data_IF_775726844468
#
_entry.id   IF_775726844468
#
_cell.length_a   1.000
_cell.length_b   1.000
_cell.length_c   1.000
_cell.angle_alpha   90.00
_cell.angle_beta   90.00
_cell.angle_gamma   90.00
#
_symmetry.space_group_name_H-M   'P 1'
#
loop_
_entity.id
_entity.type
_entity.pdbx_description
1 polymer ?
#
# COMPACT_ATOMS: atom_id res chain seq x y z
N UNK A 1 -17.29 -18.37 -17.23
CA UNK A 1 -16.22 -18.34 -16.49
C UNK A 1 -16.77 -18.26 -15.42
N UNK A 2 -18.06 -17.17 -15.05
CA UNK A 2 -17.74 -16.82 -13.36
C UNK A 2 -19.40 -17.69 -13.14
N UNK A 3 -20.06 -18.57 -13.70
CA UNK A 3 -20.67 -19.36 -13.57
C UNK A 3 -19.86 -20.66 -12.95
N UNK A 4 -18.63 -21.15 -13.68
CA UNK A 4 -17.54 -22.12 -13.06
C UNK A 4 -17.22 -21.48 -11.72
N UNK A 5 -16.44 -19.98 -11.52
CA UNK A 5 -16.03 -20.32 -10.48
C UNK A 5 -17.20 -19.87 -8.98
N UNK A 6 -18.50 -19.10 -9.04
CA UNK A 6 -19.11 -19.42 -8.21
C UNK A 6 -19.80 -21.13 -8.05
N UNK A 7 -19.88 -21.72 -9.05
CA UNK A 7 -19.75 -22.95 -8.51
C UNK A 7 -18.75 -24.19 -7.81
N UNK A 8 -17.89 -23.52 -8.10
CA UNK A 8 -16.00 -23.84 -7.48
C UNK A 8 -16.60 -23.31 -6.37
N UNK A 9 -17.00 -22.20 -5.79
CA UNK A 9 -16.82 -21.87 -4.64
C UNK A 9 -18.51 -22.09 -3.45
N UNK A 10 -19.06 -23.28 -3.73
CA UNK A 10 -19.64 -24.01 -3.51
C UNK A 10 -19.88 -25.49 -3.69
N UNK A 11 -18.62 -26.17 -3.89
CA UNK A 11 -18.32 -27.53 -3.89
C UNK A 11 -18.58 -28.21 -2.65
N UNK A 12 -18.52 -27.44 -1.51
CA UNK A 12 -18.68 -27.84 -0.38
C UNK A 12 -20.79 -28.17 -0.08
N UNK A 13 -21.02 -27.40 -0.97
CA UNK A 13 -22.69 -27.64 -0.58
C UNK A 13 -23.45 -28.62 -1.19
N UNK A 14 -22.67 -29.62 -2.47
CA UNK A 14 -23.14 -30.33 -3.63
C UNK A 14 -23.20 -31.46 -3.10
N UNK A 15 -24.31 -32.30 -3.25
CA UNK A 15 -24.14 -34.17 -3.12
C UNK A 15 -23.04 -34.48 -3.95
N UNK A 16 -22.66 -35.83 -3.77
CA UNK A 16 -21.21 -36.21 -3.97
C UNK A 16 -21.59 -36.63 -5.71
N UNK A 17 -22.14 -37.15 -6.77
CA UNK A 17 -22.74 -37.01 -8.18
C UNK A 17 -22.45 -36.01 -8.64
N UNK A 18 -22.95 -34.43 -8.48
CA UNK A 18 -23.02 -33.63 -8.54
C UNK A 18 -21.21 -32.83 -8.64
N UNK A 19 -20.88 -33.18 -7.37
CA UNK A 19 -19.21 -33.19 -7.20
C UNK A 19 -18.52 -33.50 -8.53
N UNK A 20 -18.52 -34.77 -8.20
CA UNK A 20 -17.96 -35.64 -9.13
C UNK A 20 -18.36 -35.09 -10.76
N UNK A 21 -19.23 -34.76 -10.88
CA UNK A 21 -19.41 -34.49 -12.48
C UNK A 21 -18.78 -32.78 -12.34
N UNK A 22 -18.68 -32.48 -11.88
CA UNK A 22 -17.96 -31.12 -11.72
C UNK A 22 -16.06 -31.33 -12.08
N UNK A 23 -16.13 -32.10 -11.24
CA UNK A 23 -14.16 -32.40 -10.95
C UNK A 23 -13.88 -33.08 -11.84
N UNK A 24 -14.77 -33.69 -12.56
CA UNK A 24 -14.70 -34.42 -14.33
C UNK A 24 -14.56 -33.27 -15.23
N UNK A 25 -15.51 -32.66 -15.52
CA UNK A 25 -15.56 -31.34 -16.63
C UNK A 25 -14.12 -30.72 -16.37
N UNK A 26 -14.32 -30.25 -14.62
CA UNK A 26 -12.80 -29.46 -14.65
C UNK A 26 -11.77 -29.86 -15.08
N UNK A 27 -11.46 -31.02 -15.00
CA UNK A 27 -10.39 -32.07 -15.53
C UNK A 27 -9.90 -32.37 -17.18
N UNK A 28 -11.81 -32.00 -17.67
CA UNK A 28 -11.53 -32.59 -19.13
C UNK A 28 -10.44 -31.75 -20.00
N UNK A 29 -10.47 -32.12 -21.12
CA UNK A 29 -9.65 -31.56 -22.35
C UNK A 29 -10.38 -29.77 -22.51
N UNK A 30 -11.57 -29.97 -22.31
CA UNK A 30 -12.14 -28.80 -22.51
C UNK A 30 -11.84 -27.44 -21.75
N UNK A 31 -11.27 -27.72 -20.04
CA UNK A 31 -11.08 -26.84 -19.46
C UNK A 31 -8.89 -27.00 -19.79
N UNK A 32 -8.87 -28.30 -19.71
CA UNK A 32 -7.26 -28.34 -19.52
C UNK A 32 -6.38 -27.78 -20.86
N UNK A 33 -7.28 -27.65 -22.13
CA UNK A 33 -6.25 -26.99 -23.16
C UNK A 33 -7.14 -25.66 -23.37
N UNK A 34 -7.83 -25.16 -22.30
CA UNK A 34 -7.57 -23.32 -22.83
C UNK A 34 -6.62 -22.92 -22.46
N UNK A 35 -6.24 -21.91 -23.48
CA UNK A 35 -4.36 -20.84 -23.01
C UNK A 35 -4.84 -20.52 -21.43
N UNK A 36 -3.89 -20.01 -20.83
CA UNK A 36 -3.45 -20.46 -19.31
C UNK A 36 -3.95 -19.52 -18.82
N UNK A 37 -4.29 -18.43 -19.08
CA UNK A 37 -4.84 -17.02 -18.46
C UNK A 37 -6.28 -17.04 -18.91
N UNK A 38 -6.84 -18.08 -19.75
CA UNK A 38 -8.48 -18.42 -19.46
C UNK A 38 -8.51 -19.70 -18.50
N UNK A 39 -7.87 -20.53 -17.93
CA UNK A 39 -8.07 -21.10 -17.31
C UNK A 39 -7.57 -20.91 -15.90
N UNK A 40 -6.51 -19.57 -15.75
CA UNK A 40 -6.37 -18.97 -14.39
C UNK A 40 -7.19 -18.91 -13.18
N UNK A 41 -8.15 -18.16 -13.84
CA UNK A 41 -9.40 -18.30 -12.54
C UNK A 41 -9.74 -19.23 -12.02
N UNK A 42 -10.06 -20.18 -12.70
CA UNK A 42 -10.35 -21.38 -12.23
C UNK A 42 -9.80 -21.95 -11.83
N UNK A 43 -8.45 -22.10 -12.02
CA UNK A 43 -6.86 -22.62 -11.20
C UNK A 43 -6.69 -21.70 -9.70
N UNK A 44 -7.23 -20.49 -9.38
CA UNK A 44 -6.69 -19.64 -8.33
C UNK A 44 -8.45 -19.84 -7.78
N UNK A 45 -8.99 -19.87 -8.23
CA UNK A 45 -10.70 -20.73 -7.42
C UNK A 45 -10.57 -21.74 -6.46
N UNK A 46 -10.23 -22.90 -7.23
CA UNK A 46 -9.67 -24.02 -6.71
C UNK A 46 -8.66 -24.25 -5.38
N UNK A 47 -7.48 -23.51 -6.13
CA UNK A 47 -6.64 -23.63 -4.89
C UNK A 47 -6.77 -22.28 -4.06
N UNK A 48 -7.64 -21.71 -3.79
CA UNK A 48 -8.38 -20.54 -2.50
C UNK A 48 -9.03 -21.52 -2.14
N UNK A 49 -10.19 -22.48 -2.68
CA UNK A 49 -10.93 -23.35 -1.97
C UNK A 49 -10.03 -24.18 -1.10
N UNK A 50 -9.15 -24.83 -1.61
CA UNK A 50 -8.40 -26.11 -1.24
C UNK A 50 -7.61 -25.70 0.03
N UNK A 51 -6.79 -24.19 -0.04
CA UNK A 51 -6.49 -24.01 1.12
C UNK A 51 -7.56 -23.03 2.88
N UNK A 52 -8.16 -22.57 1.85
CA UNK A 52 -9.30 -22.68 2.88
C UNK A 52 -10.28 -23.56 3.65
N UNK A 53 -10.03 -24.82 3.36
CA UNK A 53 -10.62 -26.37 3.68
C UNK A 53 -9.09 -26.73 4.57
N UNK A 54 -7.88 -26.65 4.11
CA UNK A 54 -7.07 -26.96 4.71
C UNK A 54 -6.70 -26.05 5.92
N UNK A 55 -6.76 -25.02 5.96
CA UNK A 55 -6.36 -24.18 6.69
C UNK A 55 -7.17 -24.34 7.92
N UNK A 56 -8.59 -25.08 7.84
CA UNK A 56 -9.84 -24.75 8.86
C UNK A 56 -10.36 -26.46 8.91
N UNK A 57 -8.79 -27.00 8.77
CA UNK A 57 -9.74 -28.98 8.71
C UNK A 57 -10.16 -29.27 10.37
N UNK A 58 -10.32 -28.77 11.01
CA UNK A 58 -10.77 -28.96 12.55
C UNK A 58 -12.20 -28.39 12.37
N UNK A 59 -12.70 -27.68 11.80
CA UNK A 59 -14.20 -26.59 11.53
C UNK A 59 -15.13 -28.00 11.10
N UNK A 60 -16.32 -27.55 11.66
CA UNK A 60 -17.84 -28.32 10.92
C UNK A 60 -18.18 -28.27 9.86
N UNK A 61 -17.79 -27.08 8.89
CA UNK A 61 -18.11 -27.12 7.88
C UNK A 61 -17.22 -27.35 6.54
N UNK A 62 -15.37 -27.66 6.93
CA UNK A 62 -14.63 -28.13 6.18
C UNK A 62 -14.90 -29.61 5.25
N UNK A 63 -14.97 -29.97 3.85
CA UNK A 63 -15.11 -31.23 3.27
C UNK A 63 -14.15 -32.01 3.66
N UNK A 64 -13.94 -33.31 3.72
CA UNK A 64 -13.10 -34.43 4.49
C UNK A 64 -11.87 -33.94 3.46
N UNK A 65 -10.82 -34.91 3.96
CA UNK A 65 -9.23 -35.00 3.51
C UNK A 65 -9.40 -35.23 2.28
N UNK A 66 -10.10 -36.82 1.67
CA UNK A 66 -10.36 -37.45 0.30
C UNK A 66 -10.47 -36.25 -0.81
N UNK A 67 -12.15 -35.29 -0.36
CA UNK A 67 -12.71 -34.83 -1.32
C UNK A 67 -12.10 -33.29 -1.14
N UNK A 68 -10.99 -33.02 -0.30
CA UNK A 68 -10.15 -32.03 -0.61
C UNK A 68 -9.08 -32.32 -1.64
N UNK A 69 -8.20 -33.54 -1.07
CA UNK A 69 -7.21 -33.91 -2.16
C UNK A 69 -7.62 -34.24 -3.82
N UNK A 70 -8.87 -34.75 -3.88
CA UNK A 70 -9.39 -34.73 -5.18
C UNK A 70 -9.51 -33.41 -5.64
N UNK A 71 -10.21 -32.09 -5.08
CA UNK A 71 -9.96 -30.88 -5.51
C UNK A 71 -8.54 -30.45 -5.88
N UNK A 72 -7.42 -30.65 -4.97
CA UNK A 72 -6.43 -30.41 -5.17
C UNK A 72 -5.70 -31.17 -6.95
N UNK A 73 -6.11 -32.34 -6.59
CA UNK A 73 -5.53 -32.86 -8.17
C UNK A 73 -6.04 -32.57 -9.01
N UNK A 74 -7.51 -32.50 -9.03
CA UNK A 74 -8.29 -31.32 -10.59
C UNK A 74 -7.34 -30.02 -10.64
N UNK A 75 -7.21 -29.53 -9.40
CA UNK A 75 -6.25 -27.97 -9.51
C UNK A 75 -5.05 -28.04 -10.04
N UNK A 76 -4.43 -29.06 -9.49
CA UNK A 76 -2.97 -29.46 -10.48
C UNK A 76 -2.92 -29.77 -12.06
N UNK A 77 -3.93 -29.92 -12.46
CA UNK A 77 -3.97 -30.10 -14.23
C UNK A 77 -3.95 -28.78 -14.72
N UNK A 78 -4.94 -28.19 -13.96
CA UNK A 78 -4.98 -26.96 -14.60
C UNK A 78 -3.80 -25.81 -13.78
N UNK A 79 -2.37 -26.30 -13.33
CA UNK A 79 -1.68 -25.38 -12.93
C UNK A 79 -0.62 -24.63 -14.20
N UNK A 80 -0.60 -23.39 -14.23
CA UNK A 80 -0.02 -22.58 -15.62
C UNK A 80 1.66 -23.26 -15.26
N UNK A 81 2.01 -22.83 -16.86
CA UNK A 81 3.50 -23.83 -16.70
C UNK A 81 4.73 -21.99 -16.79
N UNK A 82 3.47 -20.94 -17.22
CA UNK A 82 4.47 -20.09 -17.03
C UNK A 82 4.93 -19.29 -15.65
N UNK A 83 5.75 -19.02 -15.27
CA UNK A 83 5.94 -18.11 -13.98
C UNK A 83 5.19 -17.13 -13.34
N UNK A 84 5.15 -16.29 -14.76
CA UNK A 84 4.43 -14.51 -14.36
C UNK A 84 3.08 -15.17 -14.47
N UNK A 85 2.05 -16.15 -14.48
CA UNK A 85 0.99 -16.60 -14.46
C UNK A 85 0.91 -17.29 -13.05
N UNK A 86 1.72 -18.15 -12.89
CA UNK A 86 1.99 -19.23 -11.68
C UNK A 86 1.87 -18.32 -10.62
N UNK A 87 2.46 -17.70 -10.34
CA UNK A 87 2.86 -17.06 -9.08
C UNK A 87 1.69 -15.60 -8.68
N UNK A 88 0.84 -15.34 -10.08
CA UNK A 88 -0.10 -13.95 -9.64
C UNK A 88 -0.66 -14.07 -8.04
N UNK A 89 -1.22 -15.26 -7.86
CA UNK A 89 -2.15 -15.63 -6.46
C UNK A 89 -0.98 -14.89 -5.20
N UNK A 90 0.58 -14.99 -5.11
CA UNK A 90 1.27 -14.56 -4.12
C UNK A 90 1.05 -13.09 -3.84
N UNK A 91 0.93 -12.37 -5.22
CA UNK A 91 0.78 -10.86 -4.93
C UNK A 91 -0.17 -10.24 -4.88
N UNK A 92 -1.57 -10.92 -3.92
CA UNK A 92 -2.86 -10.32 -4.49
C UNK A 92 -2.54 -9.45 -3.05
N UNK A 93 -3.66 -8.57 -2.67
CA UNK A 93 -4.07 -7.28 -1.78
C UNK A 93 -4.15 -8.48 -0.57
N UNK A 94 -4.90 -9.27 -0.66
CA UNK A 94 -5.13 -9.76 0.56
C UNK A 94 -3.90 -10.86 1.31
N UNK A 95 -2.95 -10.53 1.76
CA UNK A 95 -1.97 -11.49 2.78
C UNK A 95 -2.33 -12.47 3.75
N UNK A 96 -3.54 -12.16 4.26
CA UNK A 96 -4.61 -13.22 5.28
C UNK A 96 -4.97 -14.57 4.33
N UNK A 97 -5.45 -14.08 3.53
CA UNK A 97 -5.79 -15.47 2.32
C UNK A 97 -4.29 -16.49 2.34
N UNK A 98 -3.10 -15.55 2.45
CA UNK A 98 -2.16 -16.26 1.55
C UNK A 98 -1.08 -17.05 2.94
N UNK A 99 -1.79 -16.62 4.26
CA UNK A 99 -1.12 -17.45 5.71
C UNK A 99 -1.24 -19.37 5.47
N UNK A 100 -0.90 -20.23 6.27
CA UNK A 100 -0.90 -21.64 6.13
C UNK A 100 -2.01 -21.86 7.75
N UNK A 101 -1.29 -20.91 9.29
CA UNK A 101 -2.19 -21.13 10.45
C UNK A 101 -2.34 -19.70 10.62
N UNK A 102 -3.47 -20.07 11.71
CA UNK A 102 -4.14 -18.76 12.64
C UNK A 102 -2.87 -18.12 13.57
N UNK A 103 -1.82 -19.06 13.93
CA UNK A 103 -1.15 -18.17 15.01
C UNK A 103 0.48 -17.82 14.01
N UNK A 104 0.87 -17.04 14.92
CA UNK A 104 2.40 -16.84 14.64
C UNK A 104 2.45 -15.48 13.46
N UNK A 105 1.70 -14.77 13.65
CA UNK A 105 1.67 -13.68 11.93
C UNK A 105 3.22 -13.31 11.98
N UNK A 106 3.96 -13.25 12.63
CA UNK A 106 5.78 -12.52 12.49
C UNK A 106 6.16 -14.17 11.43
N UNK A 107 5.77 -15.21 11.75
CA UNK A 107 6.67 -16.56 11.04
C UNK A 107 5.95 -16.49 9.31
N UNK A 108 4.44 -16.39 9.79
CA UNK A 108 3.78 -16.64 8.38
C UNK A 108 4.29 -15.89 7.32
N UNK A 109 4.34 -14.28 7.91
CA UNK A 109 4.27 -13.67 7.30
C UNK A 109 6.22 -13.48 6.61
N UNK A 110 6.89 -14.17 7.51
CA UNK A 110 8.04 -14.79 6.99
C UNK A 110 8.02 -16.08 5.82
N UNK A 111 7.42 -16.79 5.94
CA UNK A 111 7.20 -17.87 4.95
C UNK A 111 6.84 -16.90 3.37
N UNK A 112 5.37 -16.20 3.92
CA UNK A 112 5.42 -15.65 2.47
C UNK A 112 5.98 -14.85 1.84
N UNK A 113 7.04 -14.11 2.12
CA UNK A 113 8.26 -13.16 2.03
C UNK A 113 9.11 -14.05 0.69
N UNK A 114 9.12 -15.36 1.52
CA UNK A 114 10.14 -16.22 1.42
C UNK A 114 9.72 -16.74 -0.41
N UNK A 115 8.45 -17.51 -0.08
CA UNK A 115 7.41 -17.35 -1.52
C UNK A 115 7.68 -16.62 -2.62
N UNK A 116 7.51 -15.45 -1.71
CA UNK A 116 7.42 -14.17 -2.86
C UNK A 116 8.96 -13.98 -3.64
N UNK A 117 10.06 -14.15 -3.20
CA UNK A 117 11.64 -14.52 -2.95
C UNK A 117 11.81 -15.32 -4.16
N UNK A 118 11.39 -16.64 -4.01
CA UNK A 118 11.42 -18.08 -4.72
C UNK A 118 10.89 -17.31 -6.00
N UNK A 119 9.58 -17.13 -6.01
CA UNK A 119 8.37 -16.63 -7.75
C UNK A 119 9.35 -15.35 -8.54
N UNK A 120 9.67 -14.49 -7.83
CA UNK A 120 10.86 -13.41 -8.37
C UNK A 120 11.82 -13.98 -9.39
N UNK A 121 12.32 -14.53 -8.30
CA UNK A 121 13.78 -15.21 -8.77
C UNK A 121 13.82 -16.04 -10.02
N UNK A 122 12.34 -16.68 -9.64
CA UNK A 122 12.46 -18.16 -11.09
C UNK A 122 11.75 -17.13 -12.23
N UNK A 123 10.66 -15.90 -12.05
CA UNK A 123 10.56 -15.10 -13.19
C UNK A 123 11.94 -14.42 -13.95
N UNK A 124 12.94 -13.91 -13.09
CA UNK A 124 14.06 -13.30 -13.26
C UNK A 124 15.02 -14.37 -14.15
N UNK A 125 14.85 -15.56 -13.91
CA UNK A 125 15.35 -16.78 -14.58
C UNK A 125 14.80 -16.85 -15.83
N UNK A 126 13.87 -17.01 -15.95
CA UNK A 126 13.03 -17.66 -16.88
C UNK A 126 13.22 -15.95 -18.30
N UNK A 127 12.79 -14.95 -17.79
CA UNK A 127 12.31 -14.03 -18.74
C UNK A 127 13.31 -12.58 -18.66
N UNK A 128 14.13 -12.37 -17.40
CA UNK A 128 14.45 -11.41 -17.11
C UNK A 128 14.25 -10.35 -16.39
N UNK A 129 14.76 -9.19 -16.49
CA UNK A 129 13.94 -8.11 -16.04
C UNK A 129 12.51 -7.54 -16.59
N UNK A 130 12.80 -7.86 -17.92
CA UNK A 130 11.50 -7.00 -18.47
C UNK A 130 10.23 -8.02 -17.87
N UNK A 131 10.47 -9.39 -18.16
CA UNK A 131 9.49 -10.11 -17.67
C UNK A 131 9.08 -10.18 -16.27
N UNK A 132 9.43 -9.35 -15.34
CA UNK A 132 9.23 -8.77 -13.54
C UNK A 132 8.35 -7.52 -14.49
N UNK A 133 8.69 -7.21 -14.68
CA UNK A 133 7.82 -5.89 -15.54
C UNK A 133 6.77 -5.76 -16.01
N UNK A 134 6.52 -6.95 -16.91
CA UNK A 134 5.49 -7.53 -17.16
C UNK A 134 4.27 -7.88 -16.25
N UNK A 135 5.23 -8.69 -15.24
CA UNK A 135 4.65 -9.16 -14.47
C UNK A 135 3.59 -8.28 -13.27
N UNK A 136 4.44 -7.19 -13.06
CA UNK A 136 3.92 -6.19 -12.74
C UNK A 136 2.63 -5.53 -12.87
N UNK A 137 2.78 -5.27 -14.34
CA UNK A 137 0.85 -4.82 -15.08
C UNK A 137 -0.10 -5.79 -14.77
N UNK A 138 0.47 -6.93 -14.56
CA UNK A 138 -0.90 -8.33 -14.40
C UNK A 138 -1.17 -8.78 -13.33
N UNK A 139 -0.46 -7.75 -11.77
CA UNK A 139 -1.09 -8.15 -10.67
C UNK A 139 -1.80 -7.41 -9.55
N UNK A 140 -1.97 -7.41 -8.75
CA UNK A 140 -2.91 -6.54 -7.42
C UNK A 140 -1.65 -5.59 -6.67
N UNK A 141 -0.70 -6.09 -6.47
CA UNK A 141 0.21 -5.58 -5.78
C UNK A 141 1.56 -5.24 -6.21
N UNK A 142 1.62 -4.39 -7.35
CA UNK A 142 2.92 -3.94 -7.49
C UNK A 142 4.05 -3.64 -6.63
N UNK A 143 3.87 -2.22 -5.43
CA UNK A 143 4.68 -2.78 -4.13
C UNK A 143 5.50 -4.01 -3.62
N UNK A 144 4.53 -4.87 -3.84
CA UNK A 144 5.58 -6.22 -3.52
C UNK A 144 6.17 -6.71 -4.18
N UNK A 145 6.16 -6.41 -5.24
CA UNK A 145 7.16 -7.17 -6.70
C UNK A 145 8.20 -6.26 -6.07
N UNK A 146 7.81 -4.67 -5.91
CA UNK A 146 9.18 -3.92 -5.72
C UNK A 146 10.06 -4.24 -4.55
N UNK A 147 9.49 -4.71 -3.52
CA UNK A 147 9.93 -4.83 -2.05
C UNK A 147 10.57 -5.92 -2.43
N UNK A 148 10.11 -6.98 -3.23
CA UNK A 148 10.90 -8.50 -3.15
C UNK A 148 11.87 -8.50 -3.94
N UNK A 149 12.48 -7.65 -5.02
CA UNK A 149 12.97 -7.26 -6.26
C UNK A 149 14.12 -6.57 -5.16
N UNK A 150 13.95 -5.36 -4.29
CA UNK A 150 14.95 -4.71 -3.85
C UNK A 150 15.56 -5.59 -2.52
N UNK A 151 15.23 -7.40 -2.15
CA UNK A 151 15.70 -7.38 -1.31
C UNK A 151 16.39 -8.59 -1.64
N UNK A 152 16.48 -9.46 -3.34
CA UNK A 152 16.99 -10.13 -3.16
C UNK A 152 18.12 -9.94 -4.53
N UNK A 153 17.86 -8.73 -5.32
CA UNK A 153 18.70 -8.78 -6.23
C UNK A 153 20.14 -7.85 -5.58
N UNK A 154 21.10 -7.87 -6.48
CA UNK A 154 22.37 -7.07 -5.96
C UNK A 154 22.00 -5.74 -6.81
N UNK A 155 22.62 -4.39 -5.81
CA UNK A 155 22.57 -3.04 -6.08
C UNK A 155 23.21 -2.69 -7.34
N UNK A 156 23.74 -3.38 -8.29
CA UNK A 156 23.89 -3.37 -9.52
C UNK A 156 23.11 -2.95 -10.50
N UNK A 157 21.92 -3.46 -9.93
CA UNK A 157 20.38 -3.16 -11.08
C UNK A 157 19.85 -1.63 -10.42
N UNK A 158 20.27 -0.81 -9.82
CA UNK A 158 19.40 0.07 -9.25
C UNK A 158 20.19 1.16 -10.17
N UNK A 159 20.88 1.47 -10.86
CA UNK A 159 21.23 2.66 -11.91
C UNK A 159 20.27 2.22 -13.11
N UNK A 160 19.79 1.16 -13.42
CA UNK A 160 19.33 0.63 -14.50
C UNK A 160 17.24 0.82 -14.22
N UNK A 161 17.25 0.31 -13.16
CA UNK A 161 15.45 0.57 -12.58
C UNK A 161 15.24 1.97 -12.08
N UNK A 162 16.15 2.46 -11.29
CA UNK A 162 15.76 3.61 -10.74
C UNK A 162 15.81 4.77 -11.76
N UNK A 163 16.32 5.12 -12.27
CA UNK A 163 15.96 6.18 -13.52
C UNK A 163 15.03 5.83 -14.35
N UNK A 164 14.34 4.81 -14.37
CA UNK A 164 13.58 3.98 -15.26
C UNK A 164 11.95 4.08 -14.79
N UNK A 165 12.36 3.81 -13.85
CA UNK A 165 10.79 3.69 -13.12
C UNK A 165 10.27 5.05 -11.95
N UNK A 166 11.41 5.76 -11.63
CA UNK A 166 11.12 6.71 -10.81
C UNK A 166 9.81 7.87 -11.25
N UNK A 167 10.33 8.43 -12.46
CA UNK A 167 9.02 9.50 -12.55
C UNK A 167 8.50 9.02 -13.90
N UNK A 168 7.28 7.96 -13.55
CA UNK A 168 6.41 7.23 -14.50
C UNK A 168 5.44 7.66 -14.17
N UNK A 169 4.24 7.81 -15.07
CA UNK A 169 2.85 8.43 -14.61
C UNK A 169 2.03 7.19 -14.61
N UNK A 170 2.30 6.09 -14.82
CA UNK A 170 1.60 4.75 -14.33
C UNK A 170 2.26 4.18 -12.86
N UNK A 171 0.91 4.00 -12.48
CA UNK A 171 0.27 3.74 -10.74
C UNK A 171 0.79 2.56 -10.30
N UNK A 172 0.97 1.37 -10.96
CA UNK A 172 1.28 0.56 -11.36
C UNK A 172 2.90 0.48 -10.78
N UNK A 173 4.12 1.03 -11.47
CA UNK A 173 5.44 1.39 -11.34
C UNK A 173 6.01 2.34 -10.58
N UNK A 174 5.16 2.89 -10.63
CA UNK A 174 5.13 4.02 -9.11
C UNK A 174 4.91 3.63 -8.03
N UNK A 175 4.02 2.25 -8.05
CA UNK A 175 4.05 1.46 -6.42
C UNK A 175 5.14 0.27 -6.47
N UNK A 176 5.74 0.08 -8.09
CA UNK A 176 6.74 -1.48 -8.13
C UNK A 176 8.15 -0.16 -7.39
N UNK A 177 8.53 0.89 -7.77
CA UNK A 177 9.62 1.75 -7.49
C UNK A 177 9.22 2.05 -6.24
N UNK A 178 8.07 2.61 -5.16
CA UNK A 178 8.33 2.89 -3.95
C UNK A 178 8.02 1.47 -2.85
N UNK A 179 8.04 0.59 -3.23
CA UNK A 179 8.57 -0.96 -3.17
C UNK A 179 10.08 -1.39 -2.75
N UNK A 180 10.48 -0.58 -4.74
CA UNK A 180 11.98 -1.50 -4.59
C UNK A 180 13.18 0.06 -3.74
N UNK A 181 12.49 1.29 -3.93
CA UNK A 181 13.22 1.98 -2.23
C UNK A 181 13.38 2.17 -1.34
N UNK A 182 12.17 1.66 -0.76
CA UNK A 182 12.19 1.51 0.82
C UNK A 182 12.34 -0.11 1.05
N UNK A 183 12.23 -0.90 0.28
CA UNK A 183 13.27 -2.33 0.48
C UNK A 183 14.86 -2.31 0.76
N UNK A 184 14.95 -1.50 -0.57
CA UNK A 184 16.98 -0.71 -0.12
C UNK A 184 16.81 -0.36 1.05
N UNK A 185 16.22 0.37 0.79
CA UNK A 185 16.76 1.80 2.51
C UNK A 185 16.46 0.87 3.82
N UNK A 186 15.71 0.08 3.85
CA UNK A 186 15.33 -1.03 5.29
C UNK A 186 16.49 -1.76 5.16
N UNK A 187 17.11 -1.96 4.26
CA UNK A 187 18.10 -3.69 4.04
C UNK A 187 19.62 -2.52 4.33
N UNK A 188 19.73 -1.48 3.97
CA UNK A 188 21.61 -0.52 3.72
C UNK A 188 21.19 0.23 4.11
N UNK A 189 20.14 0.64 4.57
CA UNK A 189 19.96 2.12 5.61
C UNK A 189 20.64 3.74 4.42
N UNK A 190 20.74 5.00 4.86
CA UNK A 190 21.11 6.41 4.78
C UNK A 190 22.55 5.88 3.70
N UNK A 191 23.47 5.00 3.88
CA UNK A 191 24.55 4.60 3.19
C UNK A 191 24.36 4.32 2.14
N UNK A 192 23.26 2.93 1.36
CA UNK A 192 22.84 2.96 0.06
C UNK A 192 22.16 4.55 -0.97
N UNK A 193 21.44 5.23 0.16
CA UNK A 193 20.64 6.39 -0.25
C UNK A 193 21.90 7.09 -0.82
N UNK A 194 22.96 7.59 -0.51
CA UNK A 194 23.88 8.42 -0.59
C UNK A 194 24.71 7.86 -1.62
N UNK A 195 25.25 6.81 -1.35
CA UNK A 195 25.81 6.44 -2.81
C UNK A 195 25.18 6.11 -4.06
N UNK A 196 24.07 6.38 -3.94
CA UNK A 196 23.64 6.49 -5.50
C UNK A 196 24.13 7.66 -6.77
N UNK A 197 24.56 7.15 -7.38
CA UNK A 197 24.84 8.14 -8.57
C UNK A 197 23.61 8.67 -9.23
N UNK A 198 23.33 9.89 -9.01
CA UNK A 198 22.23 10.48 -9.66
C UNK A 198 22.86 11.63 -10.29
N UNK A 199 23.80 11.82 -11.33
CA UNK A 199 24.20 12.82 -12.16
C UNK A 199 23.38 12.75 -13.64
N UNK A 200 22.72 11.99 -13.72
CA UNK A 200 22.02 11.81 -14.85
C UNK A 200 20.45 12.14 -14.42
N UNK A 201 20.03 12.44 -13.02
CA UNK A 201 18.44 12.28 -12.33
C UNK A 201 17.81 13.84 -12.43
N UNK A 202 16.52 13.43 -13.44
CA UNK A 202 15.78 14.55 -13.59
C UNK A 202 15.52 15.07 -12.34
N UNK A 203 14.81 16.41 -11.94
CA UNK A 203 14.88 16.69 -10.34
C UNK A 203 13.52 16.33 -9.97
N UNK A 204 12.46 15.72 -11.10
CA UNK A 204 11.50 14.90 -11.01
C UNK A 204 11.49 13.82 -10.44
N UNK A 205 12.98 12.91 -10.86
CA UNK A 205 13.17 11.34 -10.05
C UNK A 205 13.44 11.41 -8.98
N UNK A 206 14.17 12.64 -8.67
CA UNK A 206 15.13 13.03 -7.08
C UNK A 206 13.38 13.18 -6.53
N UNK A 207 12.55 13.88 -6.89
CA UNK A 207 11.46 14.42 -5.89
C UNK A 207 10.98 12.89 -5.73
N UNK A 208 11.03 11.94 -6.84
CA UNK A 208 9.98 11.07 -6.44
C UNK A 208 10.50 9.87 -5.42
N UNK A 209 11.88 9.88 -5.80
CA UNK A 209 13.05 8.65 -5.19
C UNK A 209 13.01 9.33 -3.29
N UNK A 210 12.87 10.54 -3.23
CA UNK A 210 12.86 11.41 -1.47
C UNK A 210 11.76 10.97 -1.29
N UNK A 211 10.43 10.61 -2.06
CA UNK A 211 8.90 10.76 -1.11
C UNK A 211 9.05 9.12 -1.07
N UNK A 212 9.63 8.32 -1.40
CA UNK A 212 10.10 6.86 -1.28
C UNK A 212 10.49 6.37 0.17
N UNK A 213 11.29 7.42 0.76
CA UNK A 213 12.14 7.25 1.85
C UNK A 213 11.16 7.97 3.32
N UNK A 214 11.92 7.69 4.06
CA UNK A 214 10.62 7.93 5.25
C UNK A 214 10.64 9.33 5.18
N UNK A 215 9.06 9.55 6.24
CA UNK A 215 9.07 10.83 6.11
C UNK A 215 9.78 11.70 7.57
N UNK A 216 10.76 11.82 7.90
CA UNK A 216 11.68 12.29 8.60
C UNK A 216 13.03 13.32 8.21
N UNK A 217 13.35 13.55 9.30
CA UNK A 217 14.52 14.49 9.20
C UNK A 217 15.58 14.67 8.38
N UNK A 218 16.31 13.19 8.15
CA UNK A 218 17.52 12.83 7.12
C UNK A 218 17.13 12.73 5.84
N UNK A 219 15.65 12.62 5.46
CA UNK A 219 15.02 12.86 4.22
C UNK A 219 14.86 14.58 3.62
N UNK A 220 14.01 15.03 4.64
CA UNK A 220 14.60 16.55 4.76
C UNK A 220 15.94 17.28 4.47
N UNK A 221 16.69 16.94 4.66
CA UNK A 221 17.85 17.68 4.63
C UNK A 221 18.46 17.25 3.19
N UNK A 222 17.89 15.81 3.00
CA UNK A 222 18.68 15.76 1.15
C UNK A 222 17.57 16.60 0.25
N UNK A 223 16.27 16.39 0.31
CA UNK A 223 15.41 17.65 -0.53
C UNK A 223 15.81 18.71 -0.07
N UNK A 224 16.16 19.34 0.51
CA UNK A 224 17.31 20.50 1.12
C UNK A 224 18.26 20.76 -0.03
N UNK A 225 19.09 19.71 0.36
CA UNK A 225 20.31 19.79 -0.16
C UNK A 225 20.28 19.57 -1.98
N UNK A 226 19.04 18.18 -2.42
CA UNK A 226 19.43 17.65 -3.54
C UNK A 226 18.25 18.15 -4.47
N UNK A 227 17.77 18.62 -4.08
CA UNK A 227 16.31 20.04 -5.12
C UNK A 227 16.76 21.15 -4.78
N UNK A 228 17.24 21.62 -4.22
CA UNK A 228 18.13 22.71 -3.67
C UNK A 228 16.87 24.00 -4.04
N UNK A 229 16.59 25.24 -4.53
CA UNK A 229 15.82 25.86 -4.90
C UNK A 229 14.30 25.01 -5.02
N UNK A 230 14.63 23.84 -5.97
CA UNK A 230 13.11 23.36 -6.02
C UNK A 230 12.64 22.30 -5.22
N UNK A 231 13.00 22.76 -3.79
CA UNK A 231 12.97 21.98 -2.39
C UNK A 231 11.23 21.74 -2.31
N UNK A 232 11.01 22.52 -2.31
CA UNK A 232 9.21 23.11 -2.35
C UNK A 232 8.48 22.06 -3.74
N UNK A 233 8.61 21.18 -4.35
CA UNK A 233 8.36 20.55 -5.12
C UNK A 233 7.93 18.83 -4.25
N UNK A 234 8.62 19.23 -3.09
CA UNK A 234 9.22 17.69 -2.32
C UNK A 234 7.65 17.60 -1.44
N UNK A 235 7.61 18.87 -0.75
CA UNK A 235 6.57 19.72 0.42
C UNK A 235 5.53 19.21 -0.31
N UNK A 236 5.18 19.71 -1.36
CA UNK A 236 4.10 19.97 -2.35
C UNK A 236 2.93 18.73 -2.65
N UNK A 237 4.20 17.27 -2.92
CA UNK A 237 3.74 15.66 -2.86
C UNK A 237 4.10 15.27 -1.84
N UNK A 238 4.79 14.89 -1.29
CA UNK A 238 4.99 14.03 0.04
C UNK A 238 3.76 13.61 0.72
N UNK A 239 3.38 12.54 0.78
CA UNK A 239 2.33 11.60 1.76
C UNK A 239 2.87 11.92 3.09
N UNK A 240 2.59 12.75 4.02
CA UNK A 240 2.90 13.19 5.75
C UNK A 240 2.51 11.54 6.18
N UNK A 241 3.76 11.20 7.08
CA UNK A 241 3.84 9.94 7.82
C UNK A 241 4.48 10.18 9.39
N UNK A 242 3.73 10.54 10.17
CA UNK A 242 4.16 11.30 11.38
C UNK A 242 4.44 10.30 11.80
N UNK A 243 4.45 9.05 12.20
CA UNK A 243 4.62 8.01 13.02
C UNK A 243 6.04 7.31 12.32
N UNK A 244 7.10 7.99 10.98
CA UNK A 244 8.31 7.39 11.07
C UNK A 244 9.57 8.61 11.57
N UNK A 245 8.75 9.94 11.96
CA UNK A 245 10.02 10.50 12.52
C UNK A 245 10.02 10.15 13.68
N UNK A 246 11.07 9.83 14.80
CA UNK A 246 11.56 9.94 15.65
C UNK A 246 12.06 11.67 16.18
N UNK A 247 12.62 12.30 15.22
CA UNK A 247 12.63 13.79 15.75
C UNK A 247 11.39 14.92 15.99
N UNK A 248 11.41 16.09 16.42
CA UNK A 248 10.02 16.94 16.38
C UNK A 248 9.66 16.92 14.85
N UNK A 249 8.41 17.08 14.35
CA UNK A 249 7.85 18.01 13.74
C UNK A 249 7.52 19.14 13.02
N UNK A 250 8.44 19.85 14.00
CA UNK A 250 8.34 21.30 13.53
C UNK A 250 8.45 21.86 12.15
N UNK A 251 9.50 21.66 11.54
CA UNK A 251 10.12 21.86 10.48
C UNK A 251 9.56 21.69 9.45
N UNK A 252 9.00 20.48 9.51
CA UNK A 252 7.79 19.95 8.75
C UNK A 252 6.80 20.76 8.18
N UNK A 253 6.24 20.98 9.42
CA UNK A 253 4.73 22.09 9.63
C UNK A 253 5.18 23.33 8.53
N UNK A 254 6.45 24.09 9.18
CA UNK A 254 6.02 24.92 8.56
C UNK A 254 6.49 25.00 7.16
N UNK A 255 6.92 23.89 6.84
CA UNK A 255 7.72 23.67 5.16
C UNK A 255 6.16 23.25 4.67
N UNK A 256 5.01 22.49 5.05
CA UNK A 256 4.18 22.10 4.64
C UNK A 256 3.12 23.17 4.59
N UNK A 257 2.71 24.31 6.02
CA UNK A 257 2.25 25.79 5.63
C UNK A 257 2.59 26.48 4.56
N UNK A 258 4.35 26.52 4.29
CA UNK A 258 4.81 27.24 3.44
C UNK A 258 4.30 27.29 1.89
N UNK A 259 3.88 25.88 1.41
CA UNK A 259 3.36 25.40 0.46
C UNK A 259 1.91 24.85 0.21
N UNK A 260 1.19 25.68 1.35
CA UNK A 260 -0.07 25.45 1.44
C UNK A 260 -0.98 24.43 1.33
N UNK A 261 -0.26 23.55 2.10
CA UNK A 261 -0.30 22.20 2.63
C UNK A 261 -0.87 21.94 3.97
N UNK A 262 -2.30 22.79 4.68
CA UNK A 262 -3.03 22.96 5.88
C UNK A 262 -2.92 21.60 6.37
N UNK A 263 -3.54 20.43 5.65
CA UNK A 263 -4.31 19.62 6.22
C UNK A 263 -3.12 18.65 6.35
N UNK A 264 -2.07 18.31 5.60
CA UNK A 264 -0.87 17.79 6.26
C UNK A 264 -0.31 18.17 7.51
N UNK A 265 0.13 19.17 7.65
CA UNK A 265 0.57 20.11 8.85
C UNK A 265 -0.47 19.91 9.97
N UNK A 266 -1.82 20.00 10.13
CA UNK A 266 -2.95 19.07 10.60
C UNK A 266 -2.85 18.18 11.33
N UNK A 267 -2.29 17.32 10.26
CA UNK A 267 -2.08 15.35 10.55
C UNK A 267 -0.61 15.38 11.80
N UNK A 268 0.16 15.90 11.33
CA UNK A 268 1.56 16.64 12.10
C UNK A 268 1.31 17.06 13.66
N UNK A 269 0.71 18.66 13.32
CA UNK A 269 0.11 18.83 14.80
C UNK A 269 -0.57 17.83 15.76
N UNK A 270 -1.35 17.21 15.20
CA UNK A 270 -2.56 16.26 15.64
C UNK A 270 -1.88 14.76 16.31
N UNK A 271 -0.66 14.34 15.29
CA UNK A 271 0.04 13.53 15.91
C UNK A 271 1.12 13.83 17.47
N UNK A 272 1.34 15.28 17.16
CA UNK A 272 2.51 15.71 18.64
C UNK A 272 1.41 15.80 20.05
N UNK A 273 0.00 16.61 19.51
CA UNK A 273 -0.98 16.81 20.65
C UNK A 273 -1.26 14.75 21.26
N UNK A 274 -1.64 13.58 19.89
CA UNK A 274 -1.57 12.93 20.56
C UNK A 274 -0.26 11.71 21.49
N UNK A 275 1.01 12.25 21.11
CA UNK A 275 2.32 12.10 21.71
C UNK A 275 2.14 12.95 23.00
N UNK A 276 1.16 13.90 23.17
CA UNK A 276 1.57 14.50 24.50
C UNK A 276 2.34 15.41 24.45
N UNK A 277 2.93 15.82 23.19
CA UNK A 277 4.08 16.94 23.30
C UNK A 277 2.98 18.71 23.52
N UNK A 278 3.43 19.51 24.14
CA UNK A 278 3.27 20.97 24.22
C UNK A 278 2.74 21.72 22.99
N UNK A 279 1.65 22.25 23.20
CA UNK A 279 0.60 23.16 21.93
C UNK A 279 1.53 23.82 21.24
N UNK A 280 1.47 23.65 20.39
CA UNK A 280 1.79 24.66 19.29
C UNK A 280 0.73 25.80 19.01
N UNK A 281 0.71 26.38 19.53
CA UNK A 281 -0.67 27.05 19.63
C UNK A 281 -0.62 28.17 18.22
N UNK A 282 -0.03 28.78 17.42
CA UNK A 282 0.71 30.06 16.73
C UNK A 282 0.58 28.97 15.74
N UNK A 283 1.29 27.77 15.66
CA UNK A 283 1.25 26.48 14.07
C UNK A 283 -0.38 26.02 14.10
N UNK A 284 -0.93 25.65 15.08
CA UNK A 284 -2.06 25.26 15.43
C UNK A 284 -3.33 26.06 14.93
N UNK A 285 -3.23 27.15 15.07
CA UNK A 285 -4.50 28.82 14.66
C UNK A 285 -4.08 28.55 13.26
N UNK A 286 -2.46 29.03 13.13
CA UNK A 286 -2.50 29.05 11.30
C UNK A 286 -3.24 27.53 10.50
N UNK A 287 -2.43 26.57 11.00
CA UNK A 287 -3.04 25.40 10.15
C UNK A 287 -4.31 25.44 10.07
N UNK A 288 -5.24 25.57 11.00
CA UNK A 288 -6.76 25.37 11.08
C UNK A 288 -6.95 26.66 10.33
N UNK A 289 -6.69 27.81 10.50
CA UNK A 289 -6.88 29.15 9.58
C UNK A 289 -6.57 28.90 7.84
N UNK A 290 -5.72 28.48 7.72
CA UNK A 290 -5.07 28.04 6.18
C UNK A 290 -5.91 27.18 5.60
N UNK A 291 -6.69 25.86 6.04
CA UNK A 291 -7.16 24.49 5.89
C UNK A 291 -8.51 25.13 5.56
N UNK A 292 -9.34 26.67 6.60
CA UNK A 292 -10.36 26.62 5.68
C UNK A 292 -10.79 27.88 4.52
N UNK A 293 -9.18 28.51 4.01
CA UNK A 293 -8.86 28.90 3.22
C UNK A 293 -8.81 28.88 1.88
N UNK A 294 -8.63 27.47 1.85
CA UNK A 294 -8.13 26.97 0.65
C UNK A 294 -9.25 26.21 0.19
N UNK A 295 -10.46 25.82 1.00
CA UNK A 295 -11.53 24.95 0.87
C UNK A 295 -11.42 23.48 0.58
N UNK A 296 -10.00 22.87 1.32
CA UNK A 296 -9.67 21.35 1.62
C UNK A 296 -10.52 20.59 2.19
N UNK A 297 -11.33 21.30 2.80
CA UNK A 297 -12.68 20.73 3.80
C UNK A 297 -13.38 19.73 3.52
N UNK A 298 -13.45 19.28 2.30
CA UNK A 298 -14.06 18.27 1.78
C UNK A 298 -13.72 16.78 2.01
N UNK A 299 -12.77 16.61 2.28
CA UNK A 299 -12.19 15.13 2.24
C UNK A 299 -11.62 15.20 3.62
N UNK A 300 -11.48 16.26 4.50
CA UNK A 300 -10.74 16.31 6.02
C UNK A 300 -10.89 14.62 6.69
N UNK A 301 -9.79 14.46 7.82
CA UNK A 301 -9.89 13.91 9.17
C UNK A 301 -10.96 14.60 9.61
N UNK A 302 -12.04 14.86 9.84
CA UNK A 302 -13.12 16.20 10.71
C UNK A 302 -12.43 15.78 12.29
N UNK A 303 -12.06 14.26 13.03
CA UNK A 303 -11.38 14.07 13.70
C UNK A 303 -9.80 15.26 14.03
N UNK A 304 -9.32 15.11 13.77
CA UNK A 304 -7.59 15.78 13.90
C UNK A 304 -8.11 17.08 14.21
N UNK A 305 -9.05 17.93 13.28
CA UNK A 305 -9.11 19.19 13.38
C UNK A 305 -9.90 19.30 14.99
N UNK A 306 -11.35 18.68 15.28
CA UNK A 306 -12.04 18.42 16.82
C UNK A 306 -10.96 18.85 17.51
N UNK A 307 -10.05 17.59 17.58
CA UNK A 307 -9.63 17.57 18.65
C UNK A 307 -8.24 18.76 19.32
N UNK A 308 -7.60 18.90 17.81
CA UNK A 308 -7.04 20.34 17.40
C UNK A 308 -7.76 21.50 18.33
N UNK A 309 -8.95 21.79 17.86
CA UNK A 309 -9.61 22.83 18.56
C UNK A 309 -10.16 22.49 19.86
N UNK A 310 -10.60 21.40 20.33
CA UNK A 310 -10.42 21.18 21.79
C UNK A 310 -9.71 21.66 22.79
N UNK A 311 -8.26 21.22 22.21
CA UNK A 311 -7.14 21.31 22.96
C UNK A 311 -6.80 22.75 22.94
N UNK A 312 -7.36 23.67 21.98
CA UNK A 312 -7.19 25.05 22.26
C UNK A 312 -7.97 25.66 23.20
N UNK A 313 -9.76 25.33 23.12
CA UNK A 313 -10.63 25.52 24.09
C UNK A 313 -9.94 25.44 25.77
N UNK A 314 -9.40 24.53 25.87
CA UNK A 314 -9.07 23.53 27.12
C UNK A 314 -7.92 24.62 27.34
N UNK A 315 -7.20 25.43 26.54
CA UNK A 315 -5.83 26.04 27.16
C UNK A 315 -5.95 27.29 27.34
N UNK A 316 -6.03 27.67 28.73
CA UNK A 316 -6.47 29.07 29.33
C UNK A 316 -5.36 30.04 28.47
N UNK A 317 -3.76 29.85 28.06
CA UNK A 317 -2.84 30.60 27.14
C UNK A 317 -3.69 31.09 25.97
N UNK A 318 -4.67 30.12 25.19
CA UNK A 318 -5.03 30.26 23.63
C UNK A 318 -5.87 31.68 23.76
N UNK A 319 -5.57 32.63 22.80
CA UNK A 319 -6.34 33.76 22.56
C UNK A 319 -7.78 33.74 22.25
N UNK A 320 -8.44 34.31 22.92
CA UNK A 320 -10.28 34.32 22.15
C UNK A 320 -10.30 34.48 21.25
N UNK A 321 -9.87 35.67 20.52
CA UNK A 321 -10.08 36.01 18.93
C UNK A 321 -9.58 35.10 18.02
N UNK A 322 -8.67 33.88 18.18
CA UNK A 322 -8.32 33.18 17.15
C UNK A 322 -9.60 32.15 17.40
N UNK A 323 -9.57 31.59 18.50
CA UNK A 323 -10.93 30.73 18.90
C UNK A 323 -11.72 31.41 17.88
N UNK A 324 -12.38 32.11 18.37
CA UNK A 324 -13.84 33.22 17.82
C UNK A 324 -13.70 33.19 16.25
N UNK A 325 -12.15 33.59 15.78
CA UNK A 325 -12.13 33.09 14.40
C UNK A 325 -12.31 32.04 13.86
N UNK A 326 -11.82 30.97 14.46
CA UNK A 326 -11.64 29.40 14.08
C UNK A 326 -12.88 29.09 14.24
N UNK A 327 -13.95 28.89 15.30
CA UNK A 327 -15.32 28.55 15.21
C UNK A 327 -15.84 29.15 14.24
N UNK A 328 -15.80 30.42 14.38
CA UNK A 328 -16.67 31.14 13.13
C UNK A 328 -16.64 30.80 11.95
N UNK A 329 -15.27 30.88 11.04
CA UNK A 329 -14.58 29.92 9.89
C UNK A 329 -15.30 28.29 9.90
N UNK A 330 -15.16 27.78 11.06
CA UNK A 330 -15.86 26.23 10.65
C UNK A 330 -17.01 26.02 10.29
N UNK A 331 -17.75 27.01 11.52
CA UNK A 331 -19.10 27.06 11.47
C UNK A 331 -19.59 27.09 10.13
N UNK A 332 -19.28 27.88 9.35
CA UNK A 332 -19.45 28.51 8.07
C UNK A 332 -19.56 27.31 7.01
N UNK A 333 -18.57 26.83 7.24
CA UNK A 333 -17.76 25.94 6.12
C UNK A 333 -18.88 24.45 6.36
N UNK A 334 -19.31 24.14 7.18
CA UNK A 334 -20.46 22.91 7.97
C UNK A 334 -21.79 22.99 7.92
N UNK A 335 -21.99 24.49 7.76
CA UNK A 335 -23.51 24.83 7.35
C UNK A 335 -23.58 24.90 5.93
N UNK A 336 -22.38 25.31 4.80
CA UNK A 336 -22.64 25.37 3.64
C UNK A 336 -22.45 23.92 3.05
N UNK A 337 -21.99 22.78 3.21
CA UNK A 337 -22.25 21.74 3.22
C UNK A 337 -23.10 20.52 3.58
N UNK A 338 -23.71 20.68 4.76
CA UNK A 338 -24.67 20.35 5.17
C UNK A 338 -25.90 21.54 5.21
N UNK A 339 -27.02 21.06 4.55
CA UNK A 339 -28.34 21.38 4.68
C UNK A 339 -28.65 21.99 6.17
N UNK A 340 -28.75 23.20 6.47
CA UNK A 340 -29.40 22.93 7.49
C UNK A 340 -30.21 22.60 7.79
N UNK A 341 -30.34 21.60 9.54
CA UNK A 341 -31.57 21.11 9.51
C UNK A 341 -32.45 22.33 10.35
N UNK A 342 -33.54 22.55 10.08
CA UNK A 342 -34.32 23.69 10.92
C UNK A 342 -34.39 23.43 12.38
N UNK A 343 -33.71 24.15 13.02
CA UNK A 343 -33.38 24.65 14.25
C UNK A 343 -32.22 25.23 15.14
N UNK A 344 -31.40 26.14 14.37
CA UNK A 344 -30.72 27.56 14.91
C UNK A 344 -31.84 28.34 14.27
#
# INVERSE_FOLDING_TARGET
MDKLNELIGNLDNLPKPSFDTVLEYLSSAAITQLPEIERLPIWSSLTKFTRKHRRFSSAKWTLDDESVSRIEATANRLTPNSPEILYRNLFSSRDFDLYEENDNWKEQRKKLDERRQKAIQEIINASGIQGVMEFVDAIESPSMVGWTMGTITPNTIDPVLLPEYLDVKNIKYQQFAGGFVWSRYQQQGWQWVDCLDRTNWSLMQICQFLMHLPFEVNTWCRANNWLGDSESMYWQKVTVNPHQSDSDLLLAIDKLLSVARPQAAIDCLYYRFYKKLPLDRKRTVKALMDAVSVKELVNMETYHITELIKALQNDSETEEDDLSRIEWLICHYWTDIVKPSPNC
#
